data_IF_321931084086
#
_entry.id   IF_321931084086
#
_cell.length_a   1.000
_cell.length_b   1.000
_cell.length_c   1.000
_cell.angle_alpha   90.00
_cell.angle_beta   90.00
_cell.angle_gamma   90.00
#
_symmetry.space_group_name_H-M   'P 1'
#
loop_
_entity.id
_entity.type
_entity.pdbx_description
1 polymer ?
#
# COMPACT_ATOMS: atom_id res chain seq x y z
N UNK A 1 -29.48 -38.87 14.04
CA UNK A 1 -29.03 -37.70 14.04
C UNK A 1 -28.89 -37.48 12.90
N UNK A 2 -30.30 -36.07 12.79
CA UNK A 2 -30.15 -35.48 11.72
C UNK A 2 -28.90 -34.03 11.61
N UNK A 3 -27.75 -34.67 10.92
CA UNK A 3 -27.24 -33.21 11.31
C UNK A 3 -26.74 -32.46 10.36
N UNK A 4 -27.69 -30.91 10.73
CA UNK A 4 -27.29 -30.44 10.43
C UNK A 4 -25.80 -29.68 9.84
N UNK A 5 -25.68 -28.62 8.66
CA UNK A 5 -24.83 -28.26 8.44
C UNK A 5 -24.53 -27.23 9.07
N UNK A 6 -23.59 -26.86 9.85
CA UNK A 6 -23.06 -25.99 10.42
C UNK A 6 -22.00 -24.63 10.57
N UNK A 7 -20.80 -25.36 9.49
CA UNK A 7 -20.12 -24.46 8.76
C UNK A 7 -19.65 -25.09 7.57
N UNK A 8 -18.92 -24.00 6.90
CA UNK A 8 -18.25 -24.82 5.62
C UNK A 8 -16.64 -24.29 5.87
N UNK A 9 -15.58 -25.19 6.57
CA UNK A 9 -14.33 -24.68 6.55
C UNK A 9 -13.39 -24.09 6.16
N UNK A 10 -12.42 -24.03 5.65
CA UNK A 10 -11.12 -23.11 4.74
C UNK A 10 -10.85 -25.14 4.32
N UNK A 11 -10.33 -24.00 2.86
CA UNK A 11 -10.17 -25.13 1.78
C UNK A 11 -11.14 -26.23 1.11
N UNK A 12 -12.43 -26.67 1.88
CA UNK A 12 -13.31 -27.67 1.62
C UNK A 12 -13.50 -27.99 0.73
N UNK A 13 -13.55 -26.77 -0.17
CA UNK A 13 -13.91 -27.27 -2.10
C UNK A 13 -12.85 -26.21 -2.37
N UNK A 14 -11.85 -26.01 -2.22
CA UNK A 14 -10.44 -25.91 -2.41
C UNK A 14 -10.10 -26.50 -4.02
N UNK A 15 -9.91 -25.24 -5.29
CA UNK A 15 -9.39 -25.81 -6.62
C UNK A 15 -10.47 -26.64 -7.06
N UNK A 16 -11.64 -26.96 -6.78
CA UNK A 16 -12.88 -28.12 -7.49
C UNK A 16 -14.00 -26.88 -8.44
N UNK A 17 -14.29 -28.52 -9.00
CA UNK A 17 -14.66 -27.99 -10.47
C UNK A 17 -15.99 -27.39 -10.24
N UNK A 18 -16.71 -26.78 -9.14
CA UNK A 18 -18.27 -27.01 -8.67
C UNK A 18 -18.33 -25.63 -10.18
N UNK A 19 -19.82 -25.53 -10.14
CA UNK A 19 -19.78 -24.24 -10.89
C UNK A 19 -21.25 -23.28 -10.02
N UNK A 20 -22.03 -23.98 -9.34
CA UNK A 20 -22.66 -23.54 -8.00
C UNK A 20 -22.79 -24.38 -6.94
N UNK A 21 -23.33 -23.12 -5.91
CA UNK A 21 -23.52 -23.53 -4.70
C UNK A 21 -24.89 -22.79 -4.22
N UNK A 22 -25.53 -23.69 -3.41
CA UNK A 22 -26.61 -22.95 -2.58
C UNK A 22 -26.19 -23.31 -1.07
N UNK A 23 -25.99 -22.23 -0.19
CA UNK A 23 -25.36 -22.48 1.41
C UNK A 23 -26.76 -22.80 1.67
N UNK A 24 -26.63 -24.06 2.63
CA UNK A 24 -28.06 -24.34 3.20
C UNK A 24 -28.19 -23.17 5.14
N UNK A 25 -29.44 -22.45 5.23
CA UNK A 25 -29.79 -21.92 6.04
C UNK A 25 -29.44 -22.06 7.21
N UNK A 26 -28.97 -23.46 7.61
CA UNK A 26 -28.61 -23.67 8.79
C UNK A 26 -26.85 -23.54 9.27
N UNK A 27 -26.16 -23.26 8.25
CA UNK A 27 -24.84 -22.55 7.55
C UNK A 27 -24.32 -21.21 8.50
N UNK A 28 -23.79 -21.57 9.96
CA UNK A 28 -23.38 -20.28 10.71
C UNK A 28 -22.05 -19.65 10.42
N UNK A 29 -21.07 -20.31 9.31
CA UNK A 29 -19.56 -19.91 8.95
C UNK A 29 -19.67 -20.72 8.09
N UNK A 30 -18.82 -19.41 7.20
CA UNK A 30 -18.09 -19.89 5.84
C UNK A 30 -16.30 -19.63 6.22
N UNK A 31 -15.80 -20.61 6.51
CA UNK A 31 -14.51 -20.05 6.95
C UNK A 31 -12.97 -20.06 6.22
N UNK A 32 -12.55 -19.00 6.44
CA UNK A 32 -11.58 -18.53 5.45
C UNK A 32 -9.83 -18.99 5.91
N UNK A 33 -8.70 -19.05 5.84
CA UNK A 33 -7.75 -18.88 6.06
C UNK A 33 -6.85 -18.33 6.13
N UNK A 34 -6.46 -17.78 7.04
CA UNK A 34 -5.94 -16.32 7.81
C UNK A 34 -4.82 -16.64 7.80
N UNK A 35 -3.44 -17.42 7.76
CA UNK A 35 -2.11 -17.62 8.04
C UNK A 35 -1.39 -16.66 6.70
N UNK A 36 -0.59 -16.10 6.77
CA UNK A 36 0.05 -15.12 6.03
C UNK A 36 0.30 -15.88 4.48
N UNK A 37 0.12 -17.53 4.34
CA UNK A 37 -0.14 -17.96 2.96
C UNK A 37 -1.25 -17.66 1.95
N UNK A 38 -1.52 -17.09 0.97
CA UNK A 38 -2.31 -16.20 0.21
C UNK A 38 -3.83 -17.59 -0.24
N UNK A 39 -3.49 -18.44 0.55
CA UNK A 39 -4.09 -20.18 -0.52
C UNK A 39 -4.70 -20.49 1.35
N UNK A 40 -6.47 -20.79 0.98
CA UNK A 40 -6.89 -21.67 2.03
C UNK A 40 -8.66 -20.95 2.19
N UNK A 41 -8.94 -20.23 1.47
CA UNK A 41 -10.57 -19.39 1.66
C UNK A 41 -11.16 -20.78 0.88
N UNK A 42 -12.29 -21.29 1.10
CA UNK A 42 -13.45 -22.59 1.04
C UNK A 42 -13.70 -22.50 -0.38
N UNK A 43 -13.64 -21.97 -1.35
CA UNK A 43 -14.34 -21.96 -3.18
C UNK A 43 -12.70 -21.47 -3.38
N UNK A 44 -11.85 -21.07 -3.06
CA UNK A 44 -10.63 -20.76 -3.64
C UNK A 44 -10.03 -21.56 -4.54
N UNK A 45 -9.56 -20.92 -6.07
CA UNK A 45 -9.11 -21.07 -7.24
C UNK A 45 -10.27 -22.27 -8.29
N UNK A 46 -11.58 -22.06 -7.88
CA UNK A 46 -12.57 -22.89 -8.40
C UNK A 46 -12.81 -21.77 -9.48
N UNK A 47 -11.93 -22.13 -10.87
CA UNK A 47 -11.76 -21.52 -12.14
C UNK A 47 -13.26 -21.87 -12.92
N UNK A 48 -14.46 -22.62 -12.44
CA UNK A 48 -15.70 -22.71 -12.95
C UNK A 48 -16.90 -22.21 -12.31
N UNK A 49 -16.38 -21.62 -10.90
CA UNK A 49 -17.42 -21.21 -10.15
C UNK A 49 -18.07 -20.16 -9.97
N UNK A 50 -19.51 -20.30 -10.54
CA UNK A 50 -19.70 -18.49 -11.34
C UNK A 50 -20.35 -18.02 -9.80
N UNK A 51 -21.60 -19.13 -8.89
CA UNK A 51 -22.33 -18.50 -8.20
C UNK A 51 -22.45 -19.10 -6.76
N UNK A 52 -22.54 -18.11 -5.59
CA UNK A 52 -22.88 -18.71 -4.34
C UNK A 52 -24.37 -18.03 -4.07
N UNK A 53 -24.99 -18.90 -3.85
CA UNK A 53 -26.62 -18.78 -3.43
C UNK A 53 -26.80 -18.94 -1.98
N UNK A 54 -26.96 -17.47 -1.07
CA UNK A 54 -27.04 -17.54 0.13
C UNK A 54 -28.65 -16.99 0.21
N UNK A 55 -29.66 -17.24 1.15
CA UNK A 55 -31.21 -16.98 1.56
C UNK A 55 -31.16 -15.77 2.21
N UNK A 56 -32.08 -14.71 2.09
CA UNK A 56 -32.52 -14.15 3.43
C UNK A 56 -32.36 -14.57 4.61
N UNK A 57 -32.80 -15.75 4.79
CA UNK A 57 -33.33 -16.75 5.77
C UNK A 57 -31.78 -17.01 6.28
N UNK A 58 -31.19 -17.31 5.73
CA UNK A 58 -29.61 -17.39 6.20
C UNK A 58 -29.15 -17.01 7.57
N UNK A 59 -28.89 -18.44 8.09
CA UNK A 59 -28.04 -17.79 9.51
C UNK A 59 -26.45 -17.96 9.63
N UNK A 60 -26.23 -17.20 8.52
CA UNK A 60 -25.05 -17.24 8.20
C UNK A 60 -24.57 -15.72 9.16
N UNK A 61 -23.94 -16.26 9.78
CA UNK A 61 -23.43 -15.47 10.61
C UNK A 61 -21.74 -14.21 10.59
N UNK A 62 -20.96 -15.06 9.91
CA UNK A 62 -19.49 -14.85 9.22
C UNK A 62 -19.12 -15.73 8.04
N UNK A 63 -18.61 -14.62 7.08
CA UNK A 63 -17.86 -14.82 5.74
C UNK A 63 -16.13 -14.64 5.95
N UNK A 64 -15.30 -15.67 6.14
CA UNK A 64 -13.68 -15.49 6.38
C UNK A 64 -13.28 -14.81 5.40
N UNK A 65 -11.85 -14.84 5.59
CA UNK A 65 -10.45 -14.13 4.34
C UNK A 65 -10.57 -15.12 3.19
N UNK A 66 -10.66 -14.31 2.19
CA UNK A 66 -10.47 -15.17 1.17
C UNK A 66 -11.42 -16.17 0.16
N UNK A 67 -12.69 -15.64 1.26
CA UNK A 67 -13.88 -17.23 0.76
C UNK A 67 -13.88 -17.70 -1.08
N UNK A 68 -13.36 -17.04 -1.85
CA UNK A 68 -13.53 -17.36 -2.95
C UNK A 68 -12.55 -16.76 -3.91
N UNK A 69 -11.35 -16.86 -3.53
CA UNK A 69 -10.49 -15.84 -4.19
C UNK A 69 -10.20 -16.32 -5.57
N UNK A 70 -9.80 -15.48 -6.89
CA UNK A 70 -9.54 -16.25 -7.82
C UNK A 70 -10.76 -17.30 -8.86
N UNK A 71 -11.62 -16.40 -8.36
CA UNK A 71 -13.20 -17.23 -8.94
C UNK A 71 -13.85 -16.09 -9.95
N UNK A 72 -14.44 -16.48 -10.62
CA UNK A 72 -15.33 -15.86 -11.54
C UNK A 72 -16.75 -15.79 -11.13
N UNK A 73 -16.57 -16.20 -9.37
CA UNK A 73 -18.11 -15.45 -8.97
C UNK A 73 -18.67 -13.98 -8.93
N UNK A 74 -20.00 -13.58 -9.26
CA UNK A 74 -19.95 -12.41 -9.46
C UNK A 74 -21.23 -11.65 -8.98
N UNK A 75 -21.65 -12.40 -7.78
CA UNK A 75 -22.31 -12.02 -7.10
C UNK A 75 -22.70 -12.72 -5.16
N UNK A 76 -22.38 -12.11 -4.72
CA UNK A 76 -22.49 -12.53 -3.34
C UNK A 76 -23.52 -11.71 -2.46
N UNK A 77 -24.77 -12.51 -1.84
CA UNK A 77 -25.42 -11.63 -0.70
C UNK A 77 -25.09 -11.91 0.89
N UNK A 78 -25.02 -11.14 1.59
CA UNK A 78 -24.40 -10.85 3.05
C UNK A 78 -25.93 -10.88 3.83
N UNK A 79 -25.95 -11.68 5.08
CA UNK A 79 -27.57 -11.47 5.45
C UNK A 79 -27.27 -10.87 6.65
N UNK A 80 -28.47 -10.43 7.63
CA UNK A 80 -28.81 -9.46 8.33
C UNK A 80 -27.74 -9.70 9.40
N UNK A 81 -27.29 -11.19 9.57
CA UNK A 81 -26.39 -11.03 10.99
C UNK A 81 -24.86 -11.53 10.95
N UNK A 82 -24.66 -11.41 9.91
CA UNK A 82 -23.58 -12.03 8.80
C UNK A 82 -22.28 -10.65 8.75
N UNK A 83 -21.10 -11.13 9.65
CA UNK A 83 -20.03 -10.37 9.42
C UNK A 83 -19.19 -10.74 8.60
N UNK A 84 -18.03 -9.90 7.80
CA UNK A 84 -17.39 -10.33 6.83
C UNK A 84 -15.76 -10.22 7.96
N UNK A 85 -14.36 -11.23 7.33
CA UNK A 85 -13.15 -11.00 7.46
C UNK A 85 -12.71 -9.47 6.96
N UNK A 86 -11.56 -9.09 7.47
CA UNK A 86 -11.31 -8.26 6.58
C UNK A 86 -10.53 -9.12 5.50
N UNK A 87 -10.13 -8.72 4.63
CA UNK A 87 -10.00 -9.12 3.46
C UNK A 87 -10.75 -10.32 2.82
N UNK A 88 -12.45 -11.01 3.17
CA UNK A 88 -13.18 -11.84 3.01
C UNK A 88 -13.26 -11.96 0.95
N UNK A 89 -12.95 -10.51 0.72
CA UNK A 89 -13.72 -10.92 -0.69
C UNK A 89 -12.15 -10.52 -1.59
N UNK A 90 -11.24 -10.82 -1.14
CA UNK A 90 -9.81 -10.33 -2.32
C UNK A 90 -9.58 -11.15 -2.76
N UNK A 91 -9.24 -10.28 -4.86
CA UNK A 91 -8.91 -11.32 -5.92
C UNK A 91 -10.24 -11.80 -6.16
N UNK A 92 -11.51 -11.38 -6.01
CA UNK A 92 -12.82 -11.91 -6.70
C UNK A 92 -13.44 -11.01 -7.84
N UNK A 93 -12.43 -10.88 -9.09
CA UNK A 93 -12.73 -10.00 -10.18
C UNK A 93 -14.19 -10.21 -10.67
N UNK A 94 -14.37 -8.37 -10.66
CA UNK A 94 -16.18 -8.72 -10.98
C UNK A 94 -17.10 -9.26 -9.80
N UNK A 95 -16.56 -9.36 -9.09
CA UNK A 95 -17.84 -9.17 -7.65
C UNK A 95 -19.12 -8.01 -7.62
N UNK A 96 -20.01 -8.34 -7.72
CA UNK A 96 -20.78 -7.19 -7.07
C UNK A 96 -21.73 -8.00 -5.60
N UNK A 97 -21.86 -7.58 -4.63
CA UNK A 97 -22.05 -7.74 -3.42
C UNK A 97 -23.46 -6.74 -2.78
N UNK A 98 -24.20 -7.80 -2.34
CA UNK A 98 -25.39 -7.21 -2.04
C UNK A 98 -25.62 -7.50 -0.44
N UNK A 99 -26.06 -6.53 0.47
CA UNK A 99 -26.28 -6.69 1.53
C UNK A 99 -27.69 -6.61 1.92
N UNK A 100 -28.16 -7.27 2.92
CA UNK A 100 -29.52 -7.54 3.86
C UNK A 100 -29.81 -5.85 4.43
N UNK A 101 -30.60 -5.33 3.93
CA UNK A 101 -30.86 -3.71 4.48
C UNK A 101 -30.55 -3.66 6.35
N UNK A 102 -31.12 -4.43 6.65
CA UNK A 102 -30.86 -4.91 8.69
C UNK A 102 -29.84 -5.37 8.77
N UNK A 103 -28.79 -5.11 8.32
CA UNK A 103 -27.66 -6.06 8.54
C UNK A 103 -26.94 -4.97 9.84
N UNK A 104 -26.45 -5.57 10.74
CA UNK A 104 -26.40 -5.36 12.19
C UNK A 104 -24.61 -4.37 12.06
N UNK A 105 -23.82 -5.01 11.09
CA UNK A 105 -22.18 -5.02 11.06
C UNK A 105 -21.65 -4.04 9.78
N UNK A 106 -22.57 -4.30 8.78
CA UNK A 106 -22.16 -3.38 7.37
C UNK A 106 -23.43 -2.69 7.10
N UNK A 107 -22.57 -1.77 6.00
CA UNK A 107 -23.07 -1.16 4.99
C UNK A 107 -22.70 -0.85 3.91
N UNK A 108 -23.52 -0.70 2.43
CA UNK A 108 -22.98 -1.01 1.11
C UNK A 108 -23.21 0.55 1.14
N UNK A 109 -21.79 1.63 1.02
CA UNK A 109 -21.79 2.84 0.42
C UNK A 109 -21.29 2.89 -0.99
N UNK A 110 -22.09 3.46 -2.26
CA UNK A 110 -21.09 3.19 -3.45
C UNK A 110 -20.78 2.14 -3.79
N UNK A 111 -21.04 1.04 -3.69
CA UNK A 111 -20.77 -0.49 -4.09
C UNK A 111 -19.60 -0.93 -3.16
N UNK A 112 -18.66 -0.30 -2.53
CA UNK A 112 -18.22 -0.47 -1.47
C UNK A 112 -18.64 -1.13 0.27
N UNK A 113 -17.99 -2.00 1.00
CA UNK A 113 -18.24 -2.30 2.13
C UNK A 113 -17.84 -1.44 3.30
N UNK A 114 -18.42 -1.03 3.98
CA UNK A 114 -18.06 0.05 4.97
C UNK A 114 -18.81 -0.33 6.82
N UNK A 115 -18.03 -0.62 7.52
CA UNK A 115 -18.56 -0.25 9.17
C UNK A 115 -19.91 0.54 8.97
N UNK A 116 -21.18 -0.41 9.68
CA UNK A 116 -22.57 -0.16 9.79
C UNK A 116 -22.72 2.14 9.53
N UNK A 117 -21.83 2.03 10.71
CA UNK A 117 -21.85 3.89 10.80
C UNK A 117 -21.29 4.07 9.76
N UNK A 118 -20.49 3.53 8.59
CA UNK A 118 -19.59 4.26 8.01
C UNK A 118 -18.30 4.32 8.16
N UNK A 119 -17.97 4.29 9.24
CA UNK A 119 -16.68 4.77 9.78
C UNK A 119 -15.17 4.81 9.19
N UNK A 120 -15.18 3.10 8.83
CA UNK A 120 -14.62 1.88 8.80
C UNK A 120 -14.79 1.69 7.41
N UNK A 121 -13.55 1.72 6.11
CA UNK A 121 -13.81 1.21 4.98
C UNK A 121 -12.71 -0.13 5.05
N UNK A 122 -14.33 -0.99 4.70
CA UNK A 122 -13.52 -2.85 4.71
C UNK A 122 -13.66 -3.27 3.79
N UNK A 123 -13.45 -2.70 2.42
CA UNK A 123 -13.70 -3.33 1.12
C UNK A 123 -13.89 -2.48 -0.56
N UNK A 124 -13.05 -2.00 -0.79
CA UNK A 124 -13.65 -2.19 -2.73
C UNK A 124 -13.74 -2.87 -3.59
N UNK A 125 -14.59 -3.05 -4.53
CA UNK A 125 -13.92 -3.59 -5.62
C UNK A 125 -13.11 -3.19 -6.67
N UNK A 126 -12.05 -4.67 -6.94
CA UNK A 126 -10.90 -4.22 -7.48
C UNK A 126 -11.08 -3.60 -8.92
N UNK A 127 -12.17 -3.57 -9.61
CA UNK A 127 -12.20 -2.60 -10.90
C UNK A 127 -13.60 -1.95 -10.46
N UNK A 128 -13.15 -1.03 -9.46
CA UNK A 128 -14.28 -0.26 -9.34
C UNK A 128 -13.75 0.73 -10.55
N UNK A 129 -14.92 1.02 -11.40
CA UNK A 129 -14.87 2.16 -12.82
C UNK A 129 -15.14 3.64 -12.51
N UNK A 130 -15.49 4.15 -11.71
CA UNK A 130 -15.55 5.32 -11.39
C UNK A 130 -14.32 6.18 -10.41
N UNK A 131 -14.12 7.55 -10.93
CA UNK A 131 -13.15 7.92 -9.33
C UNK A 131 -13.80 8.09 -8.01
N UNK A 132 -13.37 6.90 -7.40
CA UNK A 132 -14.00 6.53 -5.86
C UNK A 132 -13.57 7.69 -5.04
N UNK A 133 -14.52 7.95 -4.21
CA UNK A 133 -14.60 8.71 -3.04
C UNK A 133 -15.17 8.19 -1.62
N UNK A 134 -13.84 8.50 -0.54
CA UNK A 134 -14.46 8.18 0.78
C UNK A 134 -16.07 8.71 1.04
N UNK A 135 -16.76 7.51 1.61
CA UNK A 135 -17.76 8.56 2.92
C UNK A 135 -17.24 9.49 3.37
N UNK A 136 -17.93 10.88 4.08
CA UNK A 136 -17.62 11.64 4.54
C UNK A 136 -17.53 11.22 6.07
N UNK A 137 -17.96 10.21 6.44
CA UNK A 137 -17.97 9.72 7.93
C UNK A 137 -16.71 9.05 7.86
N UNK A 138 -16.27 8.74 6.71
CA UNK A 138 -15.16 7.64 7.15
C UNK A 138 -13.60 8.07 7.73
N UNK A 139 -13.35 7.53 8.39
CA UNK A 139 -12.00 7.76 9.35
C UNK A 139 -10.75 6.72 9.43
N UNK A 140 -11.28 5.64 8.61
CA UNK A 140 -10.24 4.32 8.70
C UNK A 140 -10.59 3.47 7.96
N UNK A 141 -9.16 2.96 7.44
CA UNK A 141 -8.89 2.14 5.99
C UNK A 141 -8.43 0.83 6.96
N UNK A 142 -9.53 -0.13 6.78
CA UNK A 142 -8.98 -1.41 7.49
C UNK A 142 -8.23 -2.21 6.77
N UNK A 143 -7.75 -3.19 7.19
CA UNK A 143 -6.67 -4.15 6.53
C UNK A 143 -6.89 -4.50 5.21
N UNK A 144 -6.39 -4.60 3.98
CA UNK A 144 -6.55 -5.15 3.15
C UNK A 144 -7.65 -4.76 2.05
N UNK A 145 -8.75 -3.47 2.76
CA UNK A 145 -9.65 -2.52 2.14
C UNK A 145 -9.54 -2.49 0.44
N UNK A 146 -7.70 -2.10 0.08
CA UNK A 146 -7.64 -1.74 -1.40
C UNK A 146 -6.66 -3.12 -1.97
N UNK A 147 -7.00 -4.15 -1.22
CA UNK A 147 -6.07 -4.80 -2.28
C UNK A 147 -6.44 -5.61 -3.82
N UNK A 148 -5.62 -4.95 -4.52
CA UNK A 148 -5.57 -5.63 -6.02
C UNK A 148 -6.03 -4.54 -6.37
N UNK A 149 -6.70 -3.36 -5.79
CA UNK A 149 -8.01 -2.53 -6.97
C UNK A 149 -7.03 -1.79 -7.67
N UNK A 150 -7.33 -1.75 -8.86
CA UNK A 150 -6.97 -1.10 -9.90
C UNK A 150 -7.79 -0.41 -11.14
N UNK A 151 -6.57 0.98 -10.89
CA UNK A 151 -7.46 1.77 -11.91
C UNK A 151 -5.93 2.70 -12.58
N UNK A 152 -6.78 3.30 -13.58
CA UNK A 152 -5.93 4.61 -14.38
C UNK A 152 -6.02 5.74 -13.89
N UNK A 153 -6.63 6.21 -12.57
CA UNK A 153 -6.87 7.26 -11.70
C UNK A 153 -5.94 7.28 -10.55
N UNK A 154 -5.99 8.77 -9.84
CA UNK A 154 -5.27 8.69 -8.59
C UNK A 154 -6.47 8.59 -7.22
N UNK A 155 -5.46 7.48 -6.64
CA UNK A 155 -6.48 7.12 -5.14
C UNK A 155 -5.76 8.37 -3.70
N UNK A 156 -6.80 9.36 -3.81
CA UNK A 156 -6.27 10.27 -2.77
C UNK A 156 -6.78 10.07 -1.45
N UNK A 157 -6.04 10.06 -0.76
CA UNK A 157 -6.24 9.54 0.66
C UNK A 157 -7.16 11.00 1.66
N UNK A 158 -7.71 11.30 1.66
CA UNK A 158 -8.00 12.32 2.10
C UNK A 158 -7.62 12.53 3.52
N UNK A 159 -7.53 14.01 4.22
CA UNK A 159 -7.06 14.50 5.82
C UNK A 159 -8.06 13.71 6.79
N UNK A 160 -9.24 13.60 6.95
CA UNK A 160 -10.63 12.56 7.64
C UNK A 160 -10.28 11.63 8.00
N UNK A 161 -9.08 10.64 7.00
CA UNK A 161 -8.63 9.55 6.59
C UNK A 161 -7.18 9.51 8.35
N UNK A 162 -7.85 9.05 9.44
CA UNK A 162 -6.68 9.10 10.85
C UNK A 162 -5.80 7.55 11.00
N UNK A 163 -6.73 6.55 10.03
CA UNK A 163 -6.61 5.60 10.35
C UNK A 163 -6.30 4.71 9.14
N UNK A 164 -5.08 3.64 8.80
CA UNK A 164 -4.72 3.00 8.02
C UNK A 164 -3.95 1.59 8.95
N UNK A 165 -4.64 0.81 8.19
CA UNK A 165 -4.12 -0.84 8.65
C UNK A 165 -2.74 -1.09 8.03
N UNK A 166 -2.53 -2.39 8.23
CA UNK A 166 -1.46 -3.34 7.85
C UNK A 166 -2.26 -3.75 6.12
N UNK A 167 -1.22 -3.85 5.03
CA UNK A 167 -2.20 -4.22 4.07
C UNK A 167 -2.60 -3.38 3.25
N UNK A 168 -3.08 -2.01 3.71
CA UNK A 168 -4.44 -1.67 3.25
C UNK A 168 -4.19 -1.62 1.83
N UNK A 169 -2.83 -1.31 1.31
CA UNK A 169 -2.63 -0.65 -0.58
C UNK A 169 -2.04 -2.12 -0.58
N UNK A 170 -2.37 -3.15 -0.23
CA UNK A 170 -1.70 -4.91 -0.90
C UNK A 170 -1.94 -4.99 -2.28
N UNK A 171 -0.81 -5.09 -3.33
CA UNK A 171 -0.96 -5.04 -4.57
C UNK A 171 -1.61 -4.24 -5.42
N UNK A 172 -2.03 -2.97 -4.65
CA UNK A 172 -2.46 -1.87 -5.55
C UNK A 172 -2.03 -1.12 -6.99
N UNK A 173 -2.87 -1.20 -7.62
CA UNK A 173 -2.33 -0.76 -8.87
C UNK A 173 -3.32 0.47 -9.36
N UNK A 174 -3.19 1.00 -8.77
CA UNK A 174 -3.85 2.35 -9.58
C UNK A 174 -2.85 3.37 -9.81
N UNK A 175 -2.91 4.79 -10.59
CA UNK A 175 -1.81 5.58 -11.21
C UNK A 175 -1.22 5.85 -10.36
N UNK A 176 -1.48 7.03 -9.01
CA UNK A 176 -1.09 7.05 -8.11
C UNK A 176 -1.61 6.94 -6.93
N UNK A 177 -0.99 7.17 -5.38
CA UNK A 177 -1.82 7.04 -4.17
C UNK A 177 -1.17 8.11 -3.79
N UNK A 178 -1.94 9.43 -2.74
CA UNK A 178 -1.86 10.52 -2.99
C UNK A 178 -2.04 10.80 -1.58
N UNK A 179 -1.61 10.94 0.06
CA UNK A 179 -1.60 11.01 1.12
C UNK A 179 -2.02 12.66 1.36
N UNK A 180 -2.93 13.55 1.71
CA UNK A 180 -3.17 14.68 2.06
C UNK A 180 -3.73 14.73 3.49
N UNK A 181 -3.17 13.25 4.55
CA UNK A 181 -3.40 13.04 6.31
C UNK A 181 -2.02 13.37 6.46
N UNK A 182 -2.24 13.74 7.18
CA UNK A 182 -1.49 13.95 8.62
C UNK A 182 -1.08 12.82 9.35
N UNK A 183 -0.49 11.65 8.57
CA UNK A 183 0.45 10.09 8.80
C UNK A 183 1.53 10.69 9.21
N UNK A 184 2.07 10.42 10.91
CA UNK A 184 3.18 10.92 10.95
C UNK A 184 4.15 9.19 11.13
N UNK A 185 3.91 8.21 10.69
CA UNK A 185 4.03 6.72 10.62
C UNK A 185 3.42 6.25 9.85
N UNK A 186 4.03 5.47 9.34
CA UNK A 186 3.54 4.34 8.43
C UNK A 186 3.23 2.81 9.37
N UNK A 187 2.02 2.12 9.37
CA UNK A 187 1.81 1.08 9.87
C UNK A 187 3.00 -0.02 9.52
N UNK A 188 2.98 -0.56 10.62
CA UNK A 188 4.06 -2.15 10.31
C UNK A 188 3.46 -2.76 9.04
N UNK A 189 4.62 -3.27 8.27
CA UNK A 189 4.37 -4.31 7.57
C UNK A 189 3.27 -3.73 6.58
N UNK A 190 4.00 -4.34 5.12
CA UNK A 190 3.06 -4.97 3.64
C UNK A 190 2.05 -3.47 3.59
N UNK A 191 1.92 -2.60 3.78
CA UNK A 191 1.09 -1.51 3.68
C UNK A 191 0.53 -1.52 2.25
N UNK A 192 2.05 -1.27 1.21
CA UNK A 192 2.16 -1.29 -0.28
C UNK A 192 3.12 -2.52 -0.81
N UNK A 193 2.97 -3.77 -0.27
CA UNK A 193 3.82 -4.82 -0.74
C UNK A 193 3.01 -4.96 -2.29
N UNK A 194 4.04 -5.34 -3.05
CA UNK A 194 4.11 -5.32 -4.61
C UNK A 194 2.84 -4.75 -5.24
N UNK A 195 2.49 -3.42 -5.28
CA UNK A 195 1.93 -1.94 -5.10
C UNK A 195 3.15 -1.49 -6.60
N UNK A 196 2.09 -1.09 -7.46
CA UNK A 196 2.92 -0.41 -8.87
C UNK A 196 2.32 1.10 -8.77
N UNK A 197 1.63 1.73 -7.80
CA UNK A 197 0.90 2.53 -7.77
C UNK A 197 2.30 3.55 -7.70
N UNK A 198 2.33 4.74 -8.63
CA UNK A 198 3.02 5.91 -7.63
C UNK A 198 2.75 5.96 -6.57
N UNK A 199 3.51 6.71 -5.63
CA UNK A 199 3.44 6.99 -3.92
C UNK A 199 3.76 8.62 -3.94
N UNK A 200 3.18 9.05 -3.23
CA UNK A 200 3.60 10.40 -3.15
C UNK A 200 3.09 10.65 -0.99
N UNK A 201 4.09 10.30 -0.68
CA UNK A 201 3.69 10.21 0.98
C UNK A 201 3.61 11.45 1.29
N UNK A 202 2.82 11.41 2.77
CA UNK A 202 2.68 12.99 3.25
C UNK A 202 3.41 13.56 4.02
N UNK A 203 3.25 15.04 4.43
CA UNK A 203 4.15 15.69 4.59
C UNK A 203 4.81 15.35 5.93
N UNK A 204 3.80 15.29 6.95
CA UNK A 204 4.46 15.07 8.24
C UNK A 204 5.21 13.75 8.45
N UNK A 205 5.32 12.82 7.34
CA UNK A 205 6.07 11.20 7.79
C UNK A 205 7.19 11.82 8.40
N UNK A 206 7.32 10.92 9.36
CA UNK A 206 8.63 10.81 10.21
C UNK A 206 9.75 9.57 9.83
N UNK A 207 8.81 8.63 9.80
CA UNK A 207 9.30 7.22 10.38
C UNK A 207 8.42 6.26 8.93
N UNK A 208 9.11 5.61 8.11
CA UNK A 208 8.91 4.29 7.48
C UNK A 208 9.17 3.07 8.35
N UNK A 209 8.19 2.38 8.22
CA UNK A 209 8.05 0.78 9.30
C UNK A 209 8.93 -0.39 8.52
N UNK A 210 8.97 -1.22 9.15
CA UNK A 210 9.68 -2.48 8.52
C UNK A 210 8.75 -2.82 7.27
N UNK A 211 9.27 -3.69 6.27
CA UNK A 211 8.32 -4.57 5.28
C UNK A 211 7.21 -3.59 4.30
N UNK A 212 7.28 -1.93 4.51
CA UNK A 212 6.16 -1.27 4.26
C UNK A 212 6.22 -1.33 2.47
N UNK A 213 7.07 -1.02 1.47
CA UNK A 213 7.49 -1.57 0.46
C UNK A 213 7.80 -2.32 0.35
N UNK A 214 7.74 -3.36 0.89
CA UNK A 214 8.34 -4.87 0.71
C UNK A 214 8.06 -5.38 -1.31
N UNK A 215 9.40 -5.61 -1.81
CA UNK A 215 8.54 -5.78 -3.32
C UNK A 215 7.87 -4.82 -4.23
N UNK A 216 7.89 -3.75 -3.83
CA UNK A 216 7.03 -2.42 -4.35
C UNK A 216 7.81 -2.61 -5.82
N UNK A 217 6.45 -2.42 -6.85
CA UNK A 217 7.13 -2.45 -7.83
C UNK A 217 7.35 -1.18 -8.98
N UNK A 218 7.44 0.35 -8.07
CA UNK A 218 6.92 1.18 -9.44
C UNK A 218 8.47 1.60 -8.79
N UNK A 219 9.04 2.83 -10.42
CA UNK A 219 10.52 2.64 -10.64
C UNK A 219 11.00 3.57 -9.71
N UNK A 220 10.37 4.22 -8.74
CA UNK A 220 10.17 5.45 -7.92
C UNK A 220 9.53 5.60 -6.81
N UNK A 221 9.96 6.33 -5.78
CA UNK A 221 9.47 7.10 -4.51
C UNK A 221 9.91 8.15 -4.59
N UNK A 222 9.10 9.31 -3.99
CA UNK A 222 9.21 10.59 -3.20
C UNK A 222 8.66 10.94 -2.23
N UNK A 223 9.61 10.87 -0.95
CA UNK A 223 9.48 11.83 0.09
C UNK A 223 9.37 13.57 0.08
N UNK A 224 8.10 13.86 1.20
CA UNK A 224 7.64 15.53 0.53
C UNK A 224 8.20 15.69 2.16
N UNK A 225 8.81 14.74 3.26
CA UNK A 225 8.59 14.75 5.01
C UNK A 225 9.99 15.15 4.89
N UNK A 226 10.05 15.85 6.51
CA UNK A 226 11.25 15.68 6.82
C UNK A 226 11.56 14.25 7.71
N UNK A 227 11.96 13.30 6.72
CA UNK A 227 11.58 11.65 7.61
C UNK A 227 13.09 11.94 8.69
N UNK A 228 13.10 10.81 9.53
CA UNK A 228 13.45 10.66 10.52
C UNK A 228 14.12 9.49 10.94
N UNK A 229 13.58 8.49 10.05
CA UNK A 229 14.18 7.16 10.02
C UNK A 229 13.25 6.25 8.97
N UNK A 230 13.83 5.43 8.66
CA UNK A 230 13.34 4.00 7.27
C UNK A 230 14.54 2.76 7.93
N UNK A 231 13.41 2.41 8.83
CA UNK A 231 13.49 1.40 9.76
C UNK A 231 14.34 0.00 8.62
N UNK A 232 14.79 -1.10 9.63
CA UNK A 232 14.68 -2.00 8.59
C UNK A 232 14.28 -2.70 7.50
N UNK A 233 14.46 -3.55 6.53
CA UNK A 233 13.72 -4.04 5.33
C UNK A 233 12.51 -3.14 4.90
N UNK A 234 12.06 -1.91 5.15
CA UNK A 234 11.10 -1.55 4.90
C UNK A 234 11.39 -1.56 2.71
N UNK A 235 12.29 -1.46 2.62
CA UNK A 235 11.95 -1.98 0.84
C UNK A 235 12.72 -3.09 0.03
N UNK A 236 12.88 -4.00 0.79
CA UNK A 236 13.18 -5.30 0.86
C UNK A 236 12.54 -6.09 -0.32
N UNK A 237 13.55 -6.32 -1.86
CA UNK A 237 13.40 -7.16 -2.41
C UNK A 237 12.17 -6.33 -3.61
N UNK A 238 12.61 -4.74 -3.89
CA UNK A 238 12.08 -3.45 -4.43
C UNK A 238 13.06 -3.42 -5.83
N UNK A 239 12.37 -4.56 -6.98
CA UNK A 239 13.55 -5.12 -7.71
C UNK A 239 13.38 -4.04 -9.32
N UNK A 240 12.31 -3.41 -9.03
CA UNK A 240 11.96 -2.17 -10.13
C UNK A 240 12.24 -1.01 -10.02
N UNK A 241 12.84 -0.30 -8.48
CA UNK A 241 12.81 0.59 -8.13
C UNK A 241 14.23 1.23 -8.62
N UNK A 242 14.31 2.12 -9.38
CA UNK A 242 15.39 3.05 -9.65
C UNK A 242 16.18 3.96 -9.25
N UNK A 243 14.68 5.15 -8.52
CA UNK A 243 15.36 6.08 -7.53
C UNK A 243 14.66 6.30 -6.47
N UNK A 244 15.20 6.50 -5.61
CA UNK A 244 14.25 7.61 -4.17
C UNK A 244 15.03 8.50 -4.42
N UNK A 245 14.08 9.75 -3.74
CA UNK A 245 14.12 11.18 -3.80
C UNK A 245 13.66 11.66 -2.48
N UNK A 246 14.34 12.50 -1.97
CA UNK A 246 14.06 13.29 -0.24
C UNK A 246 13.47 14.52 -1.42
N UNK A 247 12.57 15.16 -0.83
CA UNK A 247 12.56 16.83 -0.56
C UNK A 247 12.55 17.77 0.21
N UNK A 248 12.71 16.84 1.47
CA UNK A 248 13.68 17.73 2.51
C UNK A 248 14.40 16.76 3.14
N UNK A 249 15.15 17.82 3.64
CA UNK A 249 16.60 16.97 4.54
C UNK A 249 16.14 17.00 6.43
N UNK A 250 16.48 15.90 6.85
CA UNK A 250 16.37 16.06 8.34
C UNK A 250 18.26 15.99 8.78
N UNK A 251 18.81 16.45 9.80
CA UNK A 251 20.02 16.44 10.01
C UNK A 251 20.42 15.19 10.90
N UNK A 252 19.54 14.63 11.29
CA UNK A 252 19.45 13.27 12.02
C UNK A 252 18.88 12.11 11.37
N UNK A 253 18.95 11.90 9.75
CA UNK A 253 17.88 10.87 9.52
C UNK A 253 18.32 9.30 9.67
N UNK A 254 18.19 8.49 9.82
CA UNK A 254 18.83 7.17 9.87
C UNK A 254 18.23 6.40 9.04
N UNK A 255 19.09 5.64 8.23
CA UNK A 255 18.77 4.55 6.93
C UNK A 255 19.26 3.47 7.84
N UNK A 256 18.66 2.43 8.07
CA UNK A 256 18.79 1.36 9.00
C UNK A 256 19.57 -0.01 7.95
N UNK A 257 19.38 -1.04 8.97
CA UNK A 257 20.47 -2.47 8.33
C UNK A 257 19.18 -2.75 7.37
N UNK A 258 19.52 -3.35 5.85
CA UNK A 258 18.84 -4.12 5.15
C UNK A 258 17.54 -3.14 4.77
N UNK A 259 17.91 -1.67 4.68
CA UNK A 259 16.53 -1.23 4.49
C UNK A 259 16.42 -1.72 2.90
N UNK A 260 16.73 -1.59 1.75
CA UNK A 260 17.44 -1.11 0.12
C UNK A 260 18.00 -2.71 -0.11
N UNK A 261 17.49 -4.08 0.76
CA UNK A 261 18.40 -5.12 0.70
C UNK A 261 17.15 -5.83 -0.96
N UNK A 262 18.16 -6.10 -1.58
CA UNK A 262 18.00 -6.42 -2.93
C UNK A 262 16.78 -5.57 -3.96
N UNK A 263 17.43 -4.59 -3.98
CA UNK A 263 16.65 -3.53 -4.68
C UNK A 263 17.67 -3.57 -5.97
N UNK A 264 17.82 -4.36 -6.78
CA UNK A 264 18.79 -4.49 -7.49
C UNK A 264 18.63 -3.50 -8.95
N UNK A 265 17.96 -2.85 -8.92
CA UNK A 265 18.00 -2.43 -10.26
C UNK A 265 18.14 -0.62 -9.15
N UNK A 266 17.62 -0.56 -7.99
CA UNK A 266 18.09 1.02 -7.48
C UNK A 266 19.65 1.61 -7.72
N UNK A 267 20.01 2.08 -8.24
CA UNK A 267 20.54 3.07 -8.80
C UNK A 267 21.44 4.45 -8.03
N UNK A 268 20.19 5.28 -7.75
CA UNK A 268 20.50 6.78 -6.87
C UNK A 268 19.68 6.80 -5.53
N UNK A 269 20.38 7.28 -4.54
CA UNK A 269 19.51 8.56 -3.85
C UNK A 269 19.62 9.95 -4.01
N UNK A 270 18.58 10.61 -4.38
CA UNK A 270 18.63 11.92 -4.27
C UNK A 270 17.99 13.18 -3.82
N UNK A 271 18.94 13.85 -3.03
CA UNK A 271 18.38 14.71 -1.70
C UNK A 271 18.64 16.04 -2.23
N UNK A 272 17.97 16.75 -1.52
CA UNK A 272 18.22 17.96 -1.73
C UNK A 272 19.66 18.70 -1.11
N UNK A 273 20.80 19.61 -2.10
CA UNK A 273 21.34 20.20 -1.64
C UNK A 273 21.19 21.25 -0.42
N UNK A 274 21.44 20.96 1.05
CA UNK A 274 21.64 21.40 1.98
C UNK A 274 22.87 21.29 2.42
N UNK A 275 23.26 22.55 3.03
CA UNK A 275 24.39 22.52 3.52
C UNK A 275 25.37 22.56 4.71
N UNK A 276 24.33 21.97 5.76
CA UNK A 276 24.59 21.50 7.40
C UNK A 276 24.12 20.16 7.67
N UNK A 277 23.68 19.30 6.86
CA UNK A 277 23.61 17.96 7.45
C UNK A 277 24.36 16.88 7.24
N UNK A 278 24.12 15.77 8.22
CA UNK A 278 24.75 14.45 8.16
C UNK A 278 23.58 13.37 8.23
N UNK A 279 24.41 12.58 7.37
CA UNK A 279 22.85 11.30 7.03
C UNK A 279 23.46 10.28 7.55
N UNK A 280 22.71 9.65 8.49
CA UNK A 280 23.81 7.76 8.85
C UNK A 280 22.95 6.90 8.17
N UNK A 281 23.69 6.42 7.37
CA UNK A 281 23.67 4.70 6.50
C UNK A 281 24.68 3.59 7.35
N UNK A 282 23.29 2.90 7.56
CA UNK A 282 24.21 1.68 8.24
C UNK A 282 24.40 0.79 7.32
N UNK A 283 25.62 -0.04 7.72
CA UNK A 283 26.64 0.03 6.34
C UNK A 283 25.80 -1.63 5.64
N UNK A 284 24.81 -2.05 5.69
CA UNK A 284 24.19 -3.02 5.37
C UNK A 284 22.82 -2.72 4.30
N UNK A 285 22.66 -1.34 4.78
CA UNK A 285 21.29 -0.76 4.53
C UNK A 285 21.15 -0.77 2.46
N UNK A 286 21.80 -0.99 1.80
CA UNK A 286 22.18 -1.40 0.31
C UNK A 286 22.80 -2.95 -0.21
N UNK A 287 22.22 -3.54 0.95
CA UNK A 287 22.62 -4.81 0.54
C UNK A 287 22.38 -5.59 -1.24
N UNK A 288 22.50 -6.18 -1.91
CA UNK A 288 22.47 -6.60 -2.91
C UNK A 288 21.68 -5.55 -4.11
N UNK A 289 21.90 -4.20 -3.68
CA UNK A 289 21.77 -3.37 -4.89
C UNK A 289 23.10 -3.16 -5.83
N UNK A 290 22.97 -4.16 -6.63
CA UNK A 290 24.02 -4.12 -8.10
C UNK A 290 23.65 -2.91 -8.75
N UNK A 291 23.15 -2.30 -8.95
CA UNK A 291 22.94 -1.49 -9.95
C UNK A 291 23.50 -0.09 -8.97
N UNK A 292 23.47 -0.01 -7.86
CA UNK A 292 23.37 1.57 -7.08
C UNK A 292 24.80 2.12 -7.65
N UNK A 293 24.67 3.34 -7.82
CA UNK A 293 26.02 4.46 -8.64
C UNK A 293 26.43 5.16 -8.03
N UNK A 294 25.76 5.90 -6.60
CA UNK A 294 25.59 6.66 -5.55
C UNK A 294 24.75 7.19 -4.91
N UNK A 295 24.70 8.52 -4.45
CA UNK A 295 24.12 9.23 -3.73
C UNK A 295 24.30 11.28 -5.18
N UNK A 296 22.95 11.54 -5.27
CA UNK A 296 23.35 12.86 -5.90
C UNK A 296 22.43 13.50 -5.31
N UNK A 297 23.07 15.04 -5.21
CA UNK A 297 22.34 15.95 -4.90
C UNK A 297 21.86 17.16 -5.72
N UNK A 298 20.47 17.63 -5.58
CA UNK A 298 19.99 18.61 -6.78
C UNK A 298 19.53 20.14 -5.89
N UNK A 299 19.60 21.05 -6.29
CA UNK A 299 19.09 22.29 -6.06
C UNK A 299 17.59 22.85 -6.33
N UNK A 300 16.97 23.34 -5.69
CA UNK A 300 15.73 23.81 -5.99
C UNK A 300 15.30 25.20 -5.89
N UNK A 301 15.29 25.87 -7.73
CA UNK A 301 15.31 27.02 -7.66
C UNK A 301 14.50 27.15 -7.69
N UNK A 302 14.09 28.50 -6.90
CA UNK A 302 12.34 28.95 -7.14
C UNK A 302 12.45 29.96 -8.22
N UNK A 303 10.96 29.99 -8.85
CA UNK A 303 10.86 30.59 -9.82
C UNK A 303 11.35 32.20 -10.05
N UNK A 304 11.15 32.77 -9.42
CA UNK A 304 11.25 34.25 -8.77
C UNK A 304 12.84 34.42 -8.92
N UNK A 305 13.62 33.58 -8.81
CA UNK A 305 15.25 33.77 -9.34
C UNK A 305 15.67 33.67 -10.36
N UNK A 306 14.50 33.21 -11.68
CA UNK A 306 15.11 32.96 -13.00
C UNK A 306 15.55 33.91 -13.63
N UNK A 307 16.32 35.40 -12.98
CA UNK A 307 16.76 36.10 -13.89
C UNK A 307 18.50 36.09 -13.10
N UNK A 308 18.44 34.56 -14.30
CA UNK A 308 20.06 34.54 -14.19
C UNK A 308 20.88 34.73 -15.90
N UNK A 309 21.78 35.93 -15.35
CA UNK A 309 22.58 36.31 -16.26
C UNK A 309 23.26 35.32 -17.37
N UNK A 310 22.40 35.32 -18.37
CA UNK A 310 22.77 33.83 -19.09
C UNK A 310 24.05 34.15 -19.92
N UNK A 311 25.09 34.77 -19.99
CA UNK A 311 26.22 35.24 -20.53
C UNK A 311 27.37 33.90 -19.81
N UNK A 312 27.29 33.36 -18.69
CA UNK A 312 28.09 32.53 -17.94
C UNK A 312 27.52 30.66 -18.19
N UNK A 313 27.69 30.22 -19.22
CA UNK A 313 27.21 28.60 -19.23
C UNK A 313 27.57 27.99 -18.40
N UNK A 314 28.32 27.97 -17.13
CA UNK A 314 29.14 27.45 -15.88
C UNK A 314 28.66 28.08 -14.56
N UNK A 315 27.77 27.18 -13.87
CA UNK A 315 27.84 27.18 -12.44
C UNK A 315 29.13 26.70 -11.44
N UNK A 316 29.78 26.93 -10.74
CA UNK A 316 30.75 26.59 -10.02
C UNK A 316 30.25 26.40 -8.67
N UNK A 317 30.12 25.43 -8.14
CA UNK A 317 30.31 25.18 -6.60
C UNK A 317 31.38 24.75 -6.23
N UNK A 318 31.94 25.23 -5.13
CA UNK A 318 33.15 25.44 -3.94
C UNK A 318 32.55 24.40 -2.99
N UNK A 319 32.96 23.39 -2.66
CA UNK A 319 32.87 21.83 -1.70
C UNK A 319 33.17 21.69 -0.68
N UNK A 320 33.18 22.16 0.76
CA UNK A 320 34.01 22.17 1.59
C UNK A 320 33.64 21.15 2.87
N UNK A 321 33.94 20.33 3.27
CA UNK A 321 33.74 19.61 4.53
C UNK A 321 34.12 19.83 5.86
N UNK A 322 33.83 19.98 6.90
CA UNK A 322 34.70 19.99 7.87
C UNK A 322 34.34 18.71 8.94
N UNK A 323 35.70 18.21 9.01
CA UNK A 323 35.80 16.95 10.13
C UNK A 323 35.19 17.57 11.82
N UNK A 324 35.60 16.25 12.60
CA UNK A 324 35.11 16.53 13.96
C UNK A 324 35.82 17.46 14.89
N UNK A 325 36.89 18.09 14.41
CA UNK A 325 37.68 19.21 14.96
C UNK A 325 37.51 20.44 14.24
N UNK A 326 36.33 20.86 13.25
CA UNK A 326 36.22 22.20 12.76
C UNK A 326 37.07 22.18 11.38
N UNK A 327 37.97 21.23 11.02
CA UNK A 327 38.86 21.99 10.25
C UNK A 327 38.11 21.74 8.71
N UNK A 328 38.10 22.76 8.05
CA UNK A 328 37.58 22.90 6.45
C UNK A 328 38.41 21.94 5.74
N UNK A 329 37.98 21.33 5.14
CA UNK A 329 38.33 20.77 4.04
C UNK A 329 38.07 20.77 2.86
N UNK A 330 39.31 21.03 1.84
CA UNK A 330 38.60 21.36 0.45
C UNK A 330 38.49 19.84 -0.07
N UNK A 331 37.02 20.16 -0.72
CA UNK A 331 36.43 18.47 -1.40
C UNK A 331 36.41 18.44 -2.73
N UNK A 332 36.74 19.76 -3.40
CA UNK A 332 36.62 20.14 -4.80
C UNK A 332 35.29 20.96 -5.23
N UNK A 333 36.14 21.33 -6.98
CA UNK A 333 34.72 21.79 -7.41
C UNK A 333 33.82 21.46 -8.39
N UNK A 334 32.69 21.29 -8.27
CA UNK A 334 32.03 20.96 -9.70
C UNK A 334 31.64 21.70 -10.34
N UNK A 335 31.40 21.54 -11.88
CA UNK A 335 31.03 21.84 -12.63
C UNK A 335 29.42 21.53 -13.03
N UNK A 336 28.72 22.52 -12.95
CA UNK A 336 27.04 22.27 -13.81
C UNK A 336 27.41 23.38 -15.10
N UNK A 337 27.55 22.36 -15.91
CA UNK A 337 27.47 22.48 -17.25
C UNK A 337 26.32 22.18 -18.21
N UNK A 338 25.06 23.27 -18.30
CA UNK A 338 23.78 23.33 -18.98
C UNK A 338 24.34 22.34 -20.55
N UNK A 339 23.20 21.26 -21.14
CA UNK A 339 23.55 20.21 -22.41
C UNK A 339 22.39 21.56 -23.11
#
# INVERSE_FOLDING_TARGET
MNGELLSIDSAAFYNSKLKNITIPDSVKYIRGHGDNEVIGGVFCFCKSFENIIISENSLLAFIGYAVAQLTPVKNIFIPQNCMISLGAFNLMDNLTITIDPRNLHLKMFDNCIYSFNLNSLYWIPSYYQNNFTFNSNCHAIESQAFRGYRTNNDLVIPKEITTIKIDAFYQCLCRSIIFQNDMFETPNYNLFYACTSAIKMPEKLRVVKSSVFERYNGNSIEFYSDLQMIESESFINCSHLETIKFNKLNSNMIIDSNSFYNCANLQYLLFPFDSSDIITFNLTCLNRCTSFKGIKFYLNIPRNIMNFNADKKIIEIEMKASNSKGIFIDCGKFHIKNL
#
